data_IF_688470659951
#
_entry.id   IF_688470659951
#
_cell.length_a   1.000
_cell.length_b   1.000
_cell.length_c   1.000
_cell.angle_alpha   90.00
_cell.angle_beta   90.00
_cell.angle_gamma   90.00
#
_symmetry.space_group_name_H-M   'P 1'
#
loop_
_entity.id
_entity.type
_entity.pdbx_description
1 polymer ?
#
# COMPACT_ATOMS: atom_id res chain seq x y z
N UNK A 1 14.18 -56.04 60.97
CA UNK A 1 14.45 -55.03 61.22
C UNK A 1 14.74 -54.50 59.99
N UNK A 2 13.63 -53.53 58.97
CA UNK A 2 13.76 -53.18 57.86
C UNK A 2 13.74 -51.95 57.97
N UNK A 3 15.16 -51.13 57.37
CA UNK A 3 15.28 -49.54 57.52
C UNK A 3 14.94 -48.87 56.37
N UNK A 4 13.84 -48.15 56.22
CA UNK A 4 13.32 -47.94 54.82
C UNK A 4 14.30 -45.93 55.03
N UNK A 5 14.60 -46.04 54.40
CA UNK A 5 15.34 -44.68 53.71
C UNK A 5 14.25 -43.93 52.81
N UNK A 6 13.76 -43.13 53.66
CA UNK A 6 13.17 -42.01 52.08
C UNK A 6 14.40 -40.94 52.11
N UNK A 7 14.02 -41.17 50.44
CA UNK A 7 14.80 -40.23 49.67
C UNK A 7 13.93 -38.97 49.60
N UNK A 8 14.27 -37.61 50.12
CA UNK A 8 13.36 -36.26 49.83
C UNK A 8 13.88 -35.64 48.49
N UNK A 9 13.65 -35.89 47.30
CA UNK A 9 13.94 -35.10 46.49
C UNK A 9 13.63 -33.80 46.45
N UNK A 10 14.38 -32.29 46.41
CA UNK A 10 14.03 -31.30 46.08
C UNK A 10 14.26 -30.99 44.75
N UNK A 11 12.81 -30.68 44.40
CA UNK A 11 12.73 -30.13 43.32
C UNK A 11 12.82 -28.67 43.18
N UNK A 12 14.08 -28.18 42.65
CA UNK A 12 14.48 -26.74 42.47
C UNK A 12 13.76 -26.38 41.49
N UNK A 13 12.59 -25.40 41.64
CA UNK A 13 11.79 -24.67 40.96
C UNK A 13 12.71 -23.10 40.11
N UNK A 14 13.45 -23.28 39.44
CA UNK A 14 14.06 -22.31 38.95
C UNK A 14 13.39 -21.32 38.51
N UNK A 15 12.71 -19.83 39.01
CA UNK A 15 12.18 -19.24 39.14
C UNK A 15 12.79 -18.35 37.97
N UNK A 16 12.47 -18.42 36.61
CA UNK A 16 13.10 -17.66 35.73
C UNK A 16 12.60 -16.26 36.29
N UNK A 17 13.43 -15.20 36.53
CA UNK A 17 13.37 -13.94 36.79
C UNK A 17 13.13 -13.32 35.54
N UNK A 18 11.81 -12.99 35.38
CA UNK A 18 11.86 -11.73 34.05
C UNK A 18 12.14 -10.75 34.65
N UNK A 19 13.37 -10.19 34.56
CA UNK A 19 14.14 -8.67 35.32
C UNK A 19 12.76 -7.55 34.52
N UNK A 20 13.15 -6.57 35.08
CA UNK A 20 11.56 -5.67 34.98
C UNK A 20 11.99 -5.24 33.14
N UNK A 21 10.51 -5.75 32.14
CA UNK A 21 10.89 -5.53 31.01
C UNK A 21 10.59 -3.74 30.95
N UNK A 22 11.98 -3.64 30.49
CA UNK A 22 11.71 -1.60 29.45
C UNK A 22 10.60 -1.59 28.69
N UNK A 23 9.85 -0.53 29.30
CA UNK A 23 8.65 -0.46 28.49
C UNK A 23 8.62 -0.23 27.00
N UNK A 24 8.26 -0.92 26.05
CA UNK A 24 8.04 -0.28 24.94
C UNK A 24 8.02 0.38 24.57
N UNK A 25 9.04 0.95 23.87
CA UNK A 25 8.98 2.59 22.97
C UNK A 25 7.81 2.35 21.51
N UNK A 26 6.70 3.02 21.73
CA UNK A 26 5.61 2.56 20.64
C UNK A 26 5.04 4.04 20.45
N UNK A 27 5.51 3.98 19.03
CA UNK A 27 5.07 5.23 18.14
C UNK A 27 3.80 4.30 17.37
N UNK A 28 3.01 5.60 16.46
CA UNK A 28 1.81 5.79 15.44
C UNK A 28 2.22 6.56 14.52
N UNK A 29 1.72 6.14 12.89
CA UNK A 29 2.17 6.99 11.99
C UNK A 29 0.95 7.35 11.17
N UNK A 30 0.59 7.94 10.51
CA UNK A 30 -0.48 7.88 9.33
C UNK A 30 -0.09 8.29 8.19
N UNK A 31 -0.24 6.34 7.63
CA UNK A 31 0.16 6.15 6.66
C UNK A 31 -0.79 6.88 5.29
N UNK A 32 -1.50 7.54 5.19
CA UNK A 32 -1.97 8.37 4.60
C UNK A 32 -1.39 8.95 4.16
N UNK A 33 -1.52 10.20 5.34
CA UNK A 33 -0.37 11.19 5.06
C UNK A 33 0.58 10.99 4.45
N UNK A 34 1.69 10.36 4.79
CA UNK A 34 3.14 9.75 4.59
C UNK A 34 2.90 9.56 2.95
N UNK A 35 2.15 8.66 2.47
CA UNK A 35 1.77 8.28 1.26
C UNK A 35 1.42 9.50 0.47
N UNK A 36 0.28 10.19 0.39
CA UNK A 36 0.41 11.40 0.17
C UNK A 36 1.40 12.81 -0.04
N UNK A 37 2.41 12.36 0.65
CA UNK A 37 3.49 13.17 0.45
C UNK A 37 4.76 13.07 -0.52
N UNK A 38 4.34 11.80 -0.85
CA UNK A 38 5.37 11.49 -1.71
C UNK A 38 5.39 11.86 -2.82
N UNK A 39 6.94 12.02 -3.98
CA UNK A 39 6.94 12.19 -5.18
C UNK A 39 5.80 11.08 -6.03
N UNK A 40 6.71 10.06 -5.38
CA UNK A 40 6.19 8.84 -6.27
C UNK A 40 4.82 8.63 -6.46
N UNK A 41 3.92 8.93 -5.46
CA UNK A 41 2.11 8.73 -5.31
C UNK A 41 1.75 10.10 -6.15
N UNK A 42 2.02 11.09 -6.18
CA UNK A 42 1.97 12.20 -7.06
C UNK A 42 2.37 11.96 -8.52
N UNK A 43 3.35 11.43 -8.84
CA UNK A 43 3.92 10.79 -10.17
C UNK A 43 2.53 9.83 -10.23
N UNK A 44 2.39 8.73 -9.51
CA UNK A 44 1.72 7.55 -10.33
C UNK A 44 0.40 8.26 -10.36
N UNK A 45 -0.30 9.73 -9.60
CA UNK A 45 -1.64 10.22 -9.82
C UNK A 45 -1.35 11.01 -10.87
N UNK A 46 -1.00 11.45 -11.74
CA UNK A 46 -0.34 12.27 -12.38
C UNK A 46 -0.10 11.61 -14.09
N UNK A 47 0.23 10.38 -13.98
CA UNK A 47 0.27 9.58 -15.03
C UNK A 47 -0.85 8.62 -15.56
N UNK A 48 -1.73 8.83 -14.19
CA UNK A 48 -3.07 7.54 -13.90
C UNK A 48 -4.28 8.89 -14.74
N UNK A 49 -3.89 10.10 -14.81
CA UNK A 49 -4.68 10.69 -15.52
C UNK A 49 -4.57 10.91 -16.93
N UNK A 50 -3.03 11.54 -16.95
CA UNK A 50 -2.68 11.14 -18.63
C UNK A 50 -3.27 9.54 -19.43
N UNK A 51 -2.82 8.55 -18.60
CA UNK A 51 -3.34 7.17 -19.43
C UNK A 51 -4.88 7.31 -19.44
N UNK A 52 -5.34 7.89 -18.37
CA UNK A 52 -7.27 7.51 -18.79
C UNK A 52 -7.59 8.43 -19.77
N UNK A 53 -6.89 9.84 -19.90
CA UNK A 53 -6.98 10.76 -21.29
C UNK A 53 -6.70 10.01 -22.37
N UNK A 54 -5.61 9.54 -22.67
CA UNK A 54 -4.77 8.92 -23.52
C UNK A 54 -6.36 7.72 -24.34
N UNK A 55 -6.57 6.69 -23.64
CA UNK A 55 -7.76 5.62 -23.42
C UNK A 55 -8.97 6.13 -23.95
N UNK A 56 -9.24 7.25 -23.21
CA UNK A 56 -10.88 7.99 -23.59
C UNK A 56 -10.46 8.67 -25.11
N UNK A 57 -9.26 9.02 -25.34
CA UNK A 57 -9.22 9.97 -26.47
C UNK A 57 -9.01 8.27 -27.79
N UNK A 58 -8.39 7.41 -27.78
CA UNK A 58 -8.81 6.05 -28.32
C UNK A 58 -10.11 5.82 -28.64
N UNK A 59 -11.16 5.96 -27.45
CA UNK A 59 -12.46 5.21 -27.61
C UNK A 59 -13.09 5.83 -28.07
N UNK A 60 -12.69 7.43 -27.98
CA UNK A 60 -13.71 8.53 -28.96
C UNK A 60 -13.55 8.35 -30.56
N UNK A 61 -12.27 8.23 -30.96
CA UNK A 61 -11.46 7.56 -32.20
C UNK A 61 -12.58 6.43 -32.61
N UNK A 62 -12.39 5.54 -31.90
CA UNK A 62 -13.53 4.24 -32.30
C UNK A 62 -15.00 4.61 -32.32
N UNK A 63 -15.61 5.30 -31.38
CA UNK A 63 -16.87 5.73 -31.65
C UNK A 63 -17.22 7.06 -33.21
N UNK A 64 -16.09 7.61 -33.34
CA UNK A 64 -16.39 8.48 -35.03
C UNK A 64 -16.01 7.12 -35.77
N UNK A 65 -15.44 6.18 -35.71
CA UNK A 65 -15.31 5.13 -36.57
C UNK A 65 -16.60 4.63 -37.07
N UNK A 66 -17.26 4.10 -35.73
CA UNK A 66 -18.64 3.37 -35.80
C UNK A 66 -19.52 4.40 -36.20
N UNK A 67 -19.52 5.89 -35.71
CA UNK A 67 -20.62 6.69 -36.62
C UNK A 67 -20.51 6.73 -38.36
N UNK A 68 -18.96 6.85 -38.40
CA UNK A 68 -18.92 6.83 -40.03
C UNK A 68 -19.39 5.71 -40.59
N UNK A 69 -19.12 4.40 -40.14
CA UNK A 69 -20.11 2.92 -40.74
C UNK A 69 -21.49 3.11 -40.82
N UNK A 70 -22.18 3.72 -39.73
CA UNK A 70 -23.35 3.69 -39.69
C UNK A 70 -23.77 4.55 -40.69
N UNK A 71 -23.25 5.95 -40.85
CA UNK A 71 -23.66 7.16 -42.29
C UNK A 71 -23.58 6.64 -43.39
N UNK A 72 -22.13 5.51 -43.64
CA UNK A 72 -21.89 5.16 -45.13
C UNK A 72 -22.92 4.15 -45.38
N UNK A 73 -24.04 3.51 -44.67
CA UNK A 73 -24.86 2.01 -44.75
C UNK A 73 -24.35 1.60 -45.18
N UNK A 74 -23.01 1.00 -44.10
CA UNK A 74 -22.33 -0.61 -43.79
C UNK A 74 -23.42 -1.70 -43.61
N UNK A 75 -22.80 -2.18 -43.74
CA UNK A 75 -23.59 -4.01 -43.24
C UNK A 75 -24.09 -3.92 -41.62
N UNK A 76 -24.99 -4.31 -41.11
CA UNK A 76 -25.37 -4.89 -40.32
C UNK A 76 -24.36 -5.51 -38.81
N UNK A 77 -23.52 -6.33 -39.78
CA UNK A 77 -22.22 -6.68 -39.37
C UNK A 77 -20.74 -6.27 -38.99
N UNK A 78 -20.56 -5.42 -39.61
CA UNK A 78 -20.13 -4.70 -39.83
C UNK A 78 -20.46 -3.46 -38.62
N UNK A 79 -21.11 -3.09 -38.50
CA UNK A 79 -21.23 -2.21 -37.23
C UNK A 79 -21.17 -3.30 -36.20
N UNK A 80 -22.04 -4.20 -35.97
CA UNK A 80 -22.04 -5.07 -34.86
C UNK A 80 -20.49 -5.28 -34.49
N UNK A 81 -19.82 -5.88 -35.14
CA UNK A 81 -18.57 -5.96 -35.00
C UNK A 81 -17.92 -4.56 -34.13
N UNK A 82 -17.79 -3.45 -35.15
CA UNK A 82 -17.27 -2.47 -34.14
C UNK A 82 -18.01 -1.66 -33.20
N UNK A 83 -19.24 -2.28 -32.81
CA UNK A 83 -19.80 -2.19 -31.31
C UNK A 83 -19.13 -2.97 -30.21
N UNK A 84 -18.92 -4.56 -30.95
CA UNK A 84 -17.82 -5.25 -30.08
C UNK A 84 -16.25 -5.05 -29.92
N UNK A 85 -15.82 -4.15 -30.95
CA UNK A 85 -14.39 -3.57 -30.43
C UNK A 85 -14.48 -2.88 -29.48
N UNK A 86 -15.46 -1.86 -29.65
CA UNK A 86 -15.31 -0.50 -28.66
C UNK A 86 -15.46 -1.01 -27.19
N UNK A 87 -17.02 -2.32 -26.71
CA UNK A 87 -16.92 -2.60 -25.77
C UNK A 87 -15.68 -3.35 -25.32
N UNK A 88 -15.25 -4.28 -25.94
CA UNK A 88 -14.00 -5.17 -25.71
C UNK A 88 -12.50 -3.88 -25.24
N UNK A 89 -12.27 -3.11 -26.20
CA UNK A 89 -11.69 -2.37 -25.77
C UNK A 89 -11.45 -0.97 -24.60
N UNK A 90 -12.94 -0.67 -24.47
CA UNK A 90 -13.16 0.03 -23.13
C UNK A 90 -12.53 -1.22 -22.17
N UNK A 91 -13.32 -2.55 -21.92
CA UNK A 91 -12.84 -3.08 -20.76
C UNK A 91 -11.29 -3.22 -20.53
N UNK A 92 -10.47 -3.65 -21.88
CA UNK A 92 -8.92 -3.75 -22.05
C UNK A 92 -8.34 -2.73 -20.85
N UNK A 93 -8.58 -1.60 -21.33
CA UNK A 93 -8.33 -0.35 -21.01
C UNK A 93 -8.41 0.04 -19.84
N UNK A 94 -9.78 -0.60 -19.03
CA UNK A 94 -9.92 -0.22 -17.59
C UNK A 94 -9.18 -1.14 -16.87
N UNK A 95 -9.41 -2.27 -17.04
CA UNK A 95 -8.09 -3.38 -16.59
C UNK A 95 -6.80 -3.02 -16.19
N UNK A 96 -6.08 -2.58 -17.83
CA UNK A 96 -4.91 -2.19 -17.71
C UNK A 96 -4.49 -0.37 -17.21
N UNK A 97 -5.58 0.27 -16.60
CA UNK A 97 -5.47 1.42 -15.91
C UNK A 97 -5.37 0.93 -14.24
N UNK A 98 -6.33 -0.19 -14.05
CA UNK A 98 -6.88 -0.70 -12.84
C UNK A 98 -5.20 -0.97 -12.39
N UNK A 99 -4.93 -2.25 -13.27
CA UNK A 99 -3.84 -3.25 -12.95
C UNK A 99 -2.30 -2.00 -12.76
N UNK A 100 -1.95 -1.55 -13.60
CA UNK A 100 -0.81 -0.68 -13.73
C UNK A 100 -0.58 0.30 -12.19
N UNK A 101 -1.81 0.62 -12.21
CA UNK A 101 -1.96 1.48 -11.00
C UNK A 101 -1.87 1.08 -9.69
N UNK A 102 -2.40 -0.15 -9.15
CA UNK A 102 -2.49 -1.09 -8.26
C UNK A 102 -1.05 -1.85 -7.94
N UNK A 103 -0.23 -1.73 -9.19
CA UNK A 103 0.93 -2.53 -8.99
C UNK A 103 1.92 -1.71 -8.68
N UNK A 104 1.67 -0.27 -9.35
CA UNK A 104 2.52 0.62 -8.75
C UNK A 104 2.32 1.14 -7.22
N UNK A 105 1.21 1.48 -7.44
CA UNK A 105 1.02 1.31 -5.64
C UNK A 105 1.76 0.85 -4.72
N UNK A 106 1.43 -0.66 -5.22
CA UNK A 106 1.89 -1.67 -3.82
C UNK A 106 3.19 -1.40 -3.84
N UNK A 107 4.16 -1.32 -4.73
CA UNK A 107 5.72 -0.90 -4.98
C UNK A 107 6.27 0.11 -3.88
N UNK A 108 5.61 1.63 -4.11
CA UNK A 108 5.13 2.94 -3.16
C UNK A 108 5.05 2.21 -2.08
N UNK A 109 3.81 1.76 -1.52
CA UNK A 109 3.81 1.14 -0.08
C UNK A 109 4.51 0.05 0.23
N UNK A 110 5.27 -0.39 -0.10
CA UNK A 110 5.97 -1.31 0.16
C UNK A 110 7.55 -0.91 0.20
N UNK A 111 7.97 0.17 -0.33
CA UNK A 111 9.30 1.33 -0.06
C UNK A 111 9.17 2.01 0.85
N UNK A 112 7.95 2.68 1.35
CA UNK A 112 7.18 3.10 2.76
C UNK A 112 7.26 2.50 4.00
N UNK A 113 6.93 1.64 3.93
CA UNK A 113 6.69 0.82 4.61
C UNK A 113 8.64 0.10 5.19
N UNK A 114 9.14 0.08 4.25
CA UNK A 114 10.37 -0.65 4.60
C UNK A 114 11.05 0.96 4.67
N UNK A 115 10.67 2.00 4.12
CA UNK A 115 11.66 3.50 5.30
C UNK A 115 11.34 3.73 6.43
N UNK A 116 9.77 3.21 7.41
CA UNK A 116 9.42 3.28 7.74
C UNK A 116 9.87 2.36 9.25
N UNK A 117 10.06 1.22 8.56
CA UNK A 117 11.10 -0.03 10.01
C UNK A 117 11.99 0.79 9.58
N UNK A 118 13.32 0.90 9.19
CA UNK A 118 14.55 1.31 8.71
C UNK A 118 14.69 2.55 9.58
N UNK A 119 13.64 4.00 9.69
CA UNK A 119 13.30 5.08 10.59
C UNK A 119 13.09 4.51 12.46
N UNK A 120 11.83 3.33 12.37
CA UNK A 120 11.96 2.88 13.87
C UNK A 120 13.44 2.14 14.05
N UNK A 121 13.90 0.93 13.57
CA UNK A 121 15.12 0.58 13.88
C UNK A 121 16.00 1.62 14.60
N UNK A 122 16.14 2.69 13.20
CA UNK A 122 17.57 3.73 14.30
C UNK A 122 17.29 4.37 15.47
N UNK A 123 15.94 4.75 15.53
CA UNK A 123 15.29 5.62 16.35
C UNK A 123 14.96 4.55 18.10
N UNK A 124 15.24 3.37 17.68
CA UNK A 124 14.77 2.31 19.19
C UNK A 124 13.47 2.30 19.44
N UNK A 125 12.21 2.53 17.98
CA UNK A 125 11.19 2.37 18.15
C UNK A 125 10.70 0.87 18.13
N UNK A 126 10.00 0.59 19.41
CA UNK A 126 10.01 -1.10 19.26
C UNK A 126 8.66 -1.55 18.38
N UNK A 127 7.73 -0.71 18.12
CA UNK A 127 6.48 -0.42 17.57
C UNK A 127 5.80 0.69 16.78
N UNK A 128 5.62 0.71 15.56
CA UNK A 128 4.89 1.74 14.84
C UNK A 128 3.52 1.25 14.51
N UNK A 129 2.33 1.47 14.76
CA UNK A 129 1.34 1.35 14.84
C UNK A 129 0.14 2.67 13.80
N UNK A 130 -0.50 1.74 12.46
CA UNK A 130 -0.87 3.27 11.81
C UNK A 130 -1.94 3.71 12.22
N UNK A 131 -2.62 5.19 12.37
CA UNK A 131 -3.33 5.52 13.40
C UNK A 131 -4.27 5.85 12.97
N UNK A 132 -4.42 4.63 11.60
CA UNK A 132 -6.14 4.48 11.64
C UNK A 132 -7.04 3.12 12.42
N UNK A 133 -6.50 2.51 12.78
CA UNK A 133 -6.56 1.61 14.10
C UNK A 133 -6.53 1.88 15.31
N UNK A 134 -6.17 3.48 15.25
CA UNK A 134 -6.02 3.70 16.61
C UNK A 134 -7.04 4.30 17.28
N UNK A 135 -8.00 3.89 18.48
CA UNK A 135 -8.77 4.52 19.18
C UNK A 135 -8.58 6.07 19.66
N UNK A 136 -7.28 6.07 20.42
CA UNK A 136 -6.61 7.34 20.95
C UNK A 136 -5.56 7.34 21.08
N UNK A 137 -4.65 8.31 20.75
CA UNK A 137 -3.14 8.17 20.94
C UNK A 137 -2.67 9.81 21.46
N UNK A 138 -1.82 9.62 22.32
CA UNK A 138 -1.00 11.01 22.55
C UNK A 138 -0.17 11.91 21.06
N UNK A 139 -0.40 12.65 21.09
CA UNK A 139 -0.17 13.50 20.07
C UNK A 139 1.78 13.50 19.62
N UNK A 140 2.54 13.09 21.42
CA UNK A 140 3.77 12.84 21.40
C UNK A 140 4.11 11.37 20.83
N UNK A 141 3.51 10.88 20.25
CA UNK A 141 4.08 9.21 19.91
C UNK A 141 3.81 8.98 18.25
N UNK A 142 3.01 10.48 17.68
CA UNK A 142 2.57 10.68 16.49
C UNK A 142 4.20 11.07 15.80
N UNK A 143 4.79 10.26 14.81
CA UNK A 143 6.03 10.02 13.65
C UNK A 143 5.41 10.80 12.57
N UNK A 144 4.68 10.83 12.29
CA UNK A 144 4.14 11.02 11.12
C UNK A 144 4.78 12.09 10.04
N UNK A 145 5.18 13.61 10.88
CA UNK A 145 5.56 14.51 10.11
C UNK A 145 7.46 14.26 10.06
N UNK A 146 7.71 13.34 11.12
CA UNK A 146 9.35 13.34 11.07
C UNK A 146 9.52 11.78 10.24
N UNK A 147 8.51 10.70 10.06
CA UNK A 147 9.19 10.17 8.52
C UNK A 147 8.81 10.77 7.27
N UNK A 148 8.03 11.51 7.35
CA UNK A 148 7.75 12.33 5.97
C UNK A 148 8.62 13.47 5.96
N UNK A 149 9.71 13.70 6.84
CA UNK A 149 10.80 14.40 6.86
C UNK A 149 12.10 13.46 6.46
N UNK A 150 12.20 12.54 7.01
CA UNK A 150 13.28 11.44 6.86
C UNK A 150 13.04 10.98 4.70
N UNK A 151 11.99 10.84 4.51
CA UNK A 151 11.60 10.29 3.39
C UNK A 151 12.04 11.55 1.84
N UNK A 152 11.77 12.82 2.53
CA UNK A 152 12.32 13.82 1.26
C UNK A 152 13.62 13.64 1.52
N UNK A 153 14.54 13.15 2.10
CA UNK A 153 16.25 13.15 2.09
C UNK A 153 16.02 11.51 1.44
N UNK A 154 15.65 11.11 0.60
CA UNK A 154 15.72 9.94 -0.58
C UNK A 154 15.28 10.66 -1.67
N UNK A 155 14.53 11.52 -1.57
CA UNK A 155 13.54 11.91 -3.05
C UNK A 155 14.97 13.20 -3.87
N UNK A 156 15.56 13.36 -3.09
CA UNK A 156 16.72 14.41 -3.63
C UNK A 156 18.10 13.67 -3.47
N UNK A 157 18.34 12.55 -3.86
CA UNK A 157 19.33 11.55 -4.57
C UNK A 157 18.89 10.89 -5.94
#
# INVERSE_FOLDING_TARGET
MVILVAVVGVISISESSSGPSTPANIAFVDNQKVLESTKEWQNLNANYEEDVQFYQMQLDNLSKEYQTLVNSGATSDEITAKQQEILSKKSQYEQTLENNYNNKLAVILETINKRIKDYAEFNGIDMVINKDVLLYGNGTYDITDMIISYLKGFENN
#
